data_IF_744840774904
#
_entry.id   IF_744840774904
#
_cell.length_a   1.000
_cell.length_b   1.000
_cell.length_c   1.000
_cell.angle_alpha   90.00
_cell.angle_beta   90.00
_cell.angle_gamma   90.00
#
_symmetry.space_group_name_H-M   'P 1'
#
loop_
_entity.id
_entity.type
_entity.pdbx_description
1 polymer ?
2 non-polymer ?
3 non-polymer ?
4 water ?
#
# COMPACT_ATOMS: atom_id res chain seq x y z
N UNK A 1 -1.12 -2.29 -13.83
CA UNK A 1 -0.05 -1.61 -13.11
C UNK A 1 0.49 -2.47 -11.99
N UNK A 2 1.64 -2.09 -11.43
CA UNK A 2 2.20 -2.84 -10.32
C UNK A 2 2.42 -1.94 -9.10
N UNK A 3 2.57 -2.58 -7.96
CA UNK A 3 2.95 -1.91 -6.74
C UNK A 3 4.14 -2.66 -6.15
N UNK A 4 5.18 -1.91 -5.78
CA UNK A 4 6.35 -2.39 -5.06
C UNK A 4 6.45 -1.63 -3.73
N UNK A 5 6.16 -2.31 -2.63
CA UNK A 5 6.30 -1.75 -1.29
C UNK A 5 7.64 -2.21 -0.73
N UNK A 6 8.51 -1.29 -0.37
CA UNK A 6 9.65 -1.68 0.44
C UNK A 6 9.30 -1.53 1.92
N UNK A 7 9.28 -2.66 2.62
CA UNK A 7 8.93 -2.73 4.06
C UNK A 7 10.22 -2.64 4.88
N UNK A 8 10.45 -1.47 5.46
CA UNK A 8 11.73 -1.21 6.15
C UNK A 8 11.59 -1.19 7.67
N UNK A 9 12.50 -1.93 8.28
CA UNK A 9 12.64 -2.08 9.75
C UNK A 9 13.44 -0.88 10.24
N UNK A 10 12.98 -0.24 11.30
CA UNK A 10 13.57 0.97 11.84
C UNK A 10 13.70 0.81 13.35
N UNK A 11 14.89 1.06 13.90
CA UNK A 11 15.08 0.96 15.37
C UNK A 11 14.18 1.88 16.17
N UNK A 12 13.89 1.48 17.41
CA UNK A 12 13.10 2.32 18.30
C UNK A 12 13.67 3.73 18.37
N UNK A 13 12.82 4.73 18.07
CA UNK A 13 13.22 6.12 18.13
C UNK A 13 13.80 6.69 16.85
N UNK A 14 14.10 5.85 15.86
CA UNK A 14 14.72 6.27 14.61
C UNK A 14 13.74 6.72 13.56
N UNK A 15 12.43 6.59 13.80
CA UNK A 15 11.42 7.07 12.89
C UNK A 15 11.63 8.49 12.36
N UNK A 16 11.80 9.45 13.27
CA UNK A 16 12.06 10.84 12.82
C UNK A 16 13.26 10.96 11.90
N UNK A 17 14.39 10.34 12.25
CA UNK A 17 15.57 10.40 11.38
C UNK A 17 15.28 9.78 10.01
N UNK A 18 14.52 8.69 9.98
CA UNK A 18 14.24 8.02 8.71
C UNK A 18 13.37 8.89 7.81
N UNK A 19 12.32 9.49 8.38
CA UNK A 19 11.43 10.35 7.61
C UNK A 19 12.14 11.58 7.09
N UNK A 20 13.08 12.11 7.85
CA UNK A 20 13.84 13.25 7.38
C UNK A 20 14.65 12.88 6.15
N UNK A 21 15.19 11.67 6.13
CA UNK A 21 15.94 11.24 4.96
C UNK A 21 15.03 11.14 3.73
N UNK A 22 13.77 10.76 3.90
CA UNK A 22 12.89 10.75 2.73
C UNK A 22 12.35 12.14 2.37
N UNK A 23 12.38 13.09 3.30
CA UNK A 23 11.60 14.31 3.14
C UNK A 23 11.88 15.07 1.83
N UNK A 24 13.11 15.03 1.33
CA UNK A 24 13.47 15.79 0.14
C UNK A 24 13.96 14.89 -1.00
N UNK A 25 13.35 13.70 -1.10
CA UNK A 25 13.79 12.71 -2.05
C UNK A 25 12.95 12.67 -3.32
N UNK A 26 11.91 13.53 -3.40
CA UNK A 26 10.99 13.49 -4.54
C UNK A 26 11.72 13.53 -5.89
N UNK A 27 12.76 14.36 -6.00
CA UNK A 27 13.45 14.58 -7.26
C UNK A 27 14.02 13.30 -7.86
N UNK A 28 14.34 12.31 -7.01
CA UNK A 28 15.05 11.10 -7.41
C UNK A 28 14.17 10.13 -8.20
N UNK A 29 12.87 10.33 -8.21
CA UNK A 29 11.97 9.34 -8.82
C UNK A 29 10.84 10.04 -9.57
N UNK A 30 10.63 11.32 -9.28
CA UNK A 30 9.43 12.02 -9.72
C UNK A 30 9.26 11.99 -11.22
N UNK A 31 10.36 12.09 -11.96
CA UNK A 31 10.29 12.26 -13.40
C UNK A 31 10.57 10.95 -14.15
N UNK A 32 10.52 9.80 -13.48
CA UNK A 32 10.76 8.51 -14.14
C UNK A 32 9.60 8.09 -15.04
N UNK A 33 9.90 7.56 -16.22
CA UNK A 33 8.86 7.01 -17.10
C UNK A 33 8.09 5.88 -16.43
N UNK A 34 6.77 5.90 -16.54
CA UNK A 34 5.92 4.86 -16.00
C UNK A 34 5.73 4.92 -14.51
N UNK A 35 6.39 5.85 -13.82
CA UNK A 35 6.21 5.99 -12.39
C UNK A 35 4.88 6.67 -12.13
N UNK A 36 4.07 6.07 -11.26
CA UNK A 36 2.74 6.60 -10.99
C UNK A 36 2.62 7.23 -9.61
N UNK A 37 3.68 7.31 -8.83
CA UNK A 37 3.62 7.92 -7.52
C UNK A 37 4.13 7.01 -6.42
N UNK A 38 4.34 7.61 -5.25
CA UNK A 38 4.75 6.83 -4.11
C UNK A 38 4.41 7.56 -2.82
N UNK A 39 4.22 6.79 -1.76
CA UNK A 39 3.96 7.35 -0.44
C UNK A 39 4.94 6.76 0.56
N UNK A 40 5.42 7.59 1.50
CA UNK A 40 6.07 7.04 2.68
C UNK A 40 4.99 6.87 3.75
N UNK A 41 4.90 5.67 4.29
CA UNK A 41 3.84 5.35 5.23
C UNK A 41 4.45 4.95 6.56
N UNK A 42 4.08 5.77 7.60
CA UNK A 42 4.51 5.61 8.98
C UNK A 42 3.59 4.63 9.68
N UNK A 43 4.12 3.60 10.34
CA UNK A 43 3.24 2.62 10.95
C UNK A 43 2.63 3.18 12.21
N UNK A 44 1.40 2.76 12.49
CA UNK A 44 0.59 3.30 13.57
C UNK A 44 0.07 2.12 14.36
N UNK A 45 -0.34 1.07 13.65
CA UNK A 45 -0.89 -0.10 14.33
C UNK A 45 -0.94 -1.28 13.37
N UNK A 46 -0.61 -2.47 13.90
CA UNK A 46 -0.70 -3.69 13.14
C UNK A 46 0.56 -4.04 12.40
N UNK A 47 1.48 -3.10 12.32
CA UNK A 47 2.73 -3.30 11.64
C UNK A 47 3.76 -2.43 12.36
N UNK A 48 5.00 -2.86 12.35
CA UNK A 48 6.07 -2.04 12.89
C UNK A 48 7.01 -1.46 11.84
N UNK A 49 6.87 -1.85 10.57
CA UNK A 49 7.75 -1.31 9.53
C UNK A 49 7.13 -0.08 8.88
N UNK A 50 8.02 0.76 8.35
CA UNK A 50 7.61 1.76 7.36
C UNK A 50 7.36 1.06 6.04
N UNK A 51 6.27 1.41 5.37
CA UNK A 51 5.96 0.91 4.04
C UNK A 51 6.26 2.03 3.04
N UNK A 52 7.24 1.83 2.16
CA UNK A 52 7.49 2.74 1.03
C UNK A 52 6.72 2.17 -0.17
N UNK A 53 5.56 2.77 -0.45
CA UNK A 53 4.62 2.25 -1.44
C UNK A 53 4.79 2.99 -2.75
N UNK A 54 5.22 2.26 -3.79
CA UNK A 54 5.43 2.82 -5.13
C UNK A 54 4.53 2.12 -6.14
N UNK A 55 3.99 2.92 -7.07
CA UNK A 55 3.07 2.48 -8.12
C UNK A 55 3.74 2.69 -9.46
N UNK A 56 3.63 1.70 -10.35
CA UNK A 56 4.26 1.82 -11.66
C UNK A 56 3.33 1.28 -12.72
N UNK A 57 3.46 1.87 -13.92
CA UNK A 57 2.70 1.38 -15.07
C UNK A 57 3.04 -0.08 -15.35
N UNK A 58 4.29 -0.47 -15.12
CA UNK A 58 4.73 -1.82 -15.43
C UNK A 58 5.92 -2.17 -14.56
N UNK A 59 6.15 -3.46 -14.43
CA UNK A 59 7.36 -3.93 -13.74
C UNK A 59 8.62 -3.45 -14.45
N UNK A 60 8.58 -3.37 -15.79
CA UNK A 60 9.73 -2.90 -16.57
C UNK A 60 10.11 -1.48 -16.18
N UNK A 61 9.12 -0.59 -16.02
CA UNK A 61 9.40 0.77 -15.58
C UNK A 61 10.05 0.81 -14.20
N UNK A 62 9.62 -0.07 -13.30
CA UNK A 62 10.23 -0.10 -11.98
C UNK A 62 11.69 -0.55 -12.06
N UNK A 63 11.95 -1.65 -12.79
CA UNK A 63 13.32 -2.14 -12.92
C UNK A 63 14.23 -1.09 -13.52
N UNK A 64 13.74 -0.39 -14.54
CA UNK A 64 14.59 0.62 -15.17
C UNK A 64 15.04 1.65 -14.14
N UNK A 65 14.11 2.18 -13.36
CA UNK A 65 14.48 3.18 -12.35
C UNK A 65 15.43 2.60 -11.32
N UNK A 66 15.13 1.39 -10.83
CA UNK A 66 15.92 0.77 -9.77
C UNK A 66 17.36 0.54 -10.20
N UNK A 67 17.60 0.25 -11.48
CA UNK A 67 18.94 -0.07 -11.93
C UNK A 67 19.77 1.12 -12.36
N UNK A 68 19.16 2.27 -12.60
CA UNK A 68 19.95 3.39 -13.06
C UNK A 68 19.84 4.61 -12.18
N UNK A 69 18.83 5.44 -12.46
CA UNK A 69 18.64 6.69 -11.69
C UNK A 69 18.71 6.49 -10.19
N UNK A 70 18.09 5.43 -9.68
CA UNK A 70 18.04 5.19 -8.25
C UNK A 70 19.45 5.06 -7.67
N UNK A 71 20.33 4.31 -8.36
CA UNK A 71 21.70 4.18 -7.89
C UNK A 71 22.46 5.48 -8.08
N UNK A 72 22.21 6.19 -9.18
CA UNK A 72 22.84 7.48 -9.39
C UNK A 72 22.45 8.49 -8.30
N UNK A 73 21.18 8.48 -7.85
CA UNK A 73 20.71 9.48 -6.90
C UNK A 73 21.42 9.41 -5.54
N UNK A 74 22.34 8.45 -5.40
CA UNK A 74 23.15 8.27 -4.20
C UNK A 74 24.45 9.06 -4.23
N UNK A 75 24.76 9.74 -5.34
CA UNK A 75 26.13 10.21 -5.56
C UNK A 75 26.63 11.09 -4.41
N UNK A 76 25.80 11.98 -3.90
CA UNK A 76 26.37 12.85 -2.86
C UNK A 76 26.30 12.28 -1.46
N UNK A 77 25.44 11.30 -1.23
CA UNK A 77 25.14 10.81 0.14
C UNK A 77 26.04 9.71 0.70
N UNK A 78 25.98 9.58 2.02
CA UNK A 78 26.62 8.48 2.79
C UNK A 78 25.77 7.24 2.56
N UNK A 79 26.34 6.06 2.71
CA UNK A 79 25.53 4.84 2.52
C UNK A 79 25.20 4.21 3.87
N UNK A 80 25.34 4.98 4.96
CA UNK A 80 25.11 4.54 6.34
C UNK A 80 23.63 4.57 6.70
N UNK A 81 22.91 3.44 6.69
CA UNK A 81 21.49 3.46 6.96
C UNK A 81 21.00 3.53 8.42
N UNK A 82 19.80 4.06 8.58
CA UNK A 82 19.15 4.02 9.91
C UNK A 82 18.33 2.74 9.94
N UNK A 83 17.85 2.31 8.77
CA UNK A 83 17.09 1.07 8.60
C UNK A 83 17.94 -0.13 9.00
N UNK A 84 17.30 -1.10 9.63
CA UNK A 84 17.96 -2.31 10.10
C UNK A 84 17.66 -3.52 9.22
N UNK A 85 16.67 -3.42 8.34
CA UNK A 85 16.45 -4.44 7.34
C UNK A 85 15.36 -3.95 6.40
N UNK A 86 15.14 -4.72 5.35
CA UNK A 86 14.24 -4.32 4.30
C UNK A 86 13.71 -5.55 3.58
N UNK A 87 12.46 -5.45 3.16
CA UNK A 87 11.87 -6.50 2.33
C UNK A 87 11.05 -5.81 1.26
N UNK A 88 11.29 -6.18 0.00
CA UNK A 88 10.51 -5.70 -1.13
C UNK A 88 9.28 -6.58 -1.30
N UNK A 89 8.10 -5.97 -1.25
CA UNK A 89 6.82 -6.63 -1.48
C UNK A 89 6.25 -6.16 -2.80
N UNK A 90 5.96 -7.10 -3.70
CA UNK A 90 5.61 -6.80 -5.09
C UNK A 90 4.22 -7.35 -5.43
N UNK A 91 3.39 -6.51 -6.05
CA UNK A 91 1.99 -6.86 -6.29
C UNK A 91 1.59 -6.45 -7.70
N UNK A 92 0.53 -7.07 -8.18
CA UNK A 92 -0.15 -6.64 -9.39
C UNK A 92 -1.45 -5.94 -9.00
N UNK A 93 -1.71 -4.76 -9.56
CA UNK A 93 -2.94 -4.04 -9.24
C UNK A 93 -4.09 -4.74 -9.95
N UNK A 94 -4.96 -5.39 -9.19
CA UNK A 94 -6.11 -6.11 -9.76
C UNK A 94 -7.35 -5.24 -9.88
N UNK A 95 -7.52 -4.26 -8.98
CA UNK A 95 -8.67 -3.35 -8.98
C UNK A 95 -8.24 -2.03 -8.37
N UNK A 96 -8.61 -0.92 -9.03
CA UNK A 96 -8.26 0.42 -8.55
C UNK A 96 -9.50 1.31 -8.59
N UNK A 97 -9.93 1.78 -7.43
CA UNK A 97 -11.17 2.51 -7.31
C UNK A 97 -10.90 3.84 -6.60
N UNK A 98 -11.39 4.93 -7.18
CA UNK A 98 -11.19 6.24 -6.59
C UNK A 98 -12.34 6.59 -5.66
N UNK A 99 -12.16 7.71 -4.94
CA UNK A 99 -13.11 8.17 -3.94
C UNK A 99 -14.58 7.98 -4.28
N UNK B 1 -3.62 12.42 5.72
CA UNK B 1 -4.35 11.22 5.30
C UNK B 1 -3.90 9.97 6.00
N UNK B 2 -4.72 8.89 5.98
CA UNK B 2 -4.34 7.63 6.58
C UNK B 2 -4.45 6.55 5.53
N UNK B 3 -3.77 5.45 5.79
CA UNK B 3 -3.89 4.27 4.96
C UNK B 3 -4.16 3.07 5.85
N UNK B 4 -5.20 2.30 5.49
CA UNK B 4 -5.55 1.07 6.16
C UNK B 4 -5.43 -0.06 5.16
N UNK B 5 -4.42 -0.89 5.31
CA UNK B 5 -4.28 -2.08 4.49
C UNK B 5 -4.85 -3.26 5.23
N UNK B 6 -5.87 -3.90 4.67
CA UNK B 6 -6.26 -5.22 5.15
C UNK B 6 -5.48 -6.29 4.39
N UNK B 7 -4.69 -7.09 5.13
CA UNK B 7 -3.84 -8.16 4.56
C UNK B 7 -4.55 -9.51 4.74
N UNK B 8 -5.11 -10.05 3.66
CA UNK B 8 -6.02 -11.19 3.74
C UNK B 8 -5.32 -12.44 3.23
N UNK B 9 -5.38 -13.51 4.01
CA UNK B 9 -4.83 -14.80 3.63
C UNK B 9 -5.87 -15.55 2.79
N UNK B 10 -5.47 -15.98 1.60
CA UNK B 10 -6.42 -16.55 0.63
C UNK B 10 -5.80 -17.77 -0.04
N UNK B 11 -6.45 -18.94 0.10
CA UNK B 11 -5.89 -20.18 -0.44
C UNK B 11 -5.68 -20.13 -1.95
N UNK B 12 -4.59 -20.76 -2.37
CA UNK B 12 -4.25 -20.85 -3.78
C UNK B 12 -5.45 -21.37 -4.56
N UNK B 13 -5.77 -20.70 -5.66
CA UNK B 13 -6.88 -21.07 -6.47
C UNK B 13 -8.18 -20.37 -6.12
N UNK B 14 -8.25 -19.75 -4.94
CA UNK B 14 -9.42 -18.98 -4.60
C UNK B 14 -9.29 -17.53 -5.03
N UNK B 15 -8.08 -17.12 -5.44
CA UNK B 15 -7.79 -15.82 -6.01
C UNK B 15 -8.79 -15.35 -7.03
N UNK B 16 -9.17 -16.20 -7.99
CA UNK B 16 -10.21 -15.79 -8.96
C UNK B 16 -11.56 -15.49 -8.30
N UNK B 17 -12.05 -16.39 -7.45
CA UNK B 17 -13.32 -16.13 -6.77
C UNK B 17 -13.20 -14.91 -5.87
N UNK B 18 -12.06 -14.75 -5.17
CA UNK B 18 -11.87 -13.57 -4.34
C UNK B 18 -11.83 -12.30 -5.18
N UNK B 19 -11.09 -12.32 -6.29
CA UNK B 19 -11.01 -11.14 -7.14
C UNK B 19 -12.36 -10.84 -7.75
N UNK B 20 -13.12 -11.90 -8.08
CA UNK B 20 -14.47 -11.71 -8.60
C UNK B 20 -15.35 -11.06 -7.54
N UNK B 21 -15.18 -11.47 -6.28
CA UNK B 21 -15.97 -10.83 -5.24
C UNK B 21 -15.60 -9.36 -5.14
N UNK B 22 -14.32 -9.04 -5.23
CA UNK B 22 -13.95 -7.63 -5.12
C UNK B 22 -14.36 -6.83 -6.35
N UNK B 23 -14.43 -7.47 -7.52
CA UNK B 23 -14.76 -6.75 -8.74
C UNK B 23 -16.13 -6.10 -8.63
N UNK B 24 -17.01 -6.66 -7.81
CA UNK B 24 -18.35 -6.13 -7.67
C UNK B 24 -18.57 -5.47 -6.31
N UNK B 25 -17.50 -4.97 -5.68
CA UNK B 25 -17.62 -4.43 -4.34
C UNK B 25 -17.51 -2.91 -4.23
N UNK B 26 -17.20 -2.19 -5.31
CA UNK B 26 -16.96 -0.76 -5.18
C UNK B 26 -18.13 -0.04 -4.52
N UNK B 27 -19.37 -0.44 -4.88
CA UNK B 27 -20.56 0.25 -4.39
C UNK B 27 -20.55 0.37 -2.87
N UNK B 28 -19.90 -0.58 -2.19
CA UNK B 28 -19.91 -0.68 -0.73
C UNK B 28 -19.09 0.41 -0.03
N UNK B 29 -18.17 1.09 -0.73
CA UNK B 29 -17.30 2.04 -0.03
C UNK B 29 -17.27 3.39 -0.76
N UNK B 30 -17.51 3.39 -2.05
CA UNK B 30 -17.28 4.65 -2.76
C UNK B 30 -18.38 5.65 -2.41
N UNK B 31 -17.98 6.91 -2.41
CA UNK B 31 -18.74 8.05 -1.91
C UNK B 31 -18.88 8.09 -0.40
N UNK B 32 -18.19 7.22 0.34
CA UNK B 32 -18.23 7.34 1.79
C UNK B 32 -17.55 8.65 2.18
N UNK B 33 -18.06 9.35 3.17
CA UNK B 33 -17.37 10.57 3.61
C UNK B 33 -15.90 10.30 3.90
N UNK B 34 -15.03 11.10 3.29
CA UNK B 34 -13.61 11.02 3.58
C UNK B 34 -12.86 9.85 2.93
N UNK B 35 -13.53 9.01 2.16
CA UNK B 35 -12.87 7.91 1.47
C UNK B 35 -12.12 8.44 0.25
N UNK B 36 -10.83 8.09 0.10
CA UNK B 36 -10.06 8.63 -1.01
C UNK B 36 -9.72 7.58 -2.09
N UNK B 37 -10.27 6.37 -2.02
CA UNK B 37 -9.99 5.37 -3.03
C UNK B 37 -9.40 4.09 -2.44
N UNK B 38 -9.36 3.06 -3.27
CA UNK B 38 -8.71 1.84 -2.78
C UNK B 38 -8.31 0.92 -3.94
N UNK B 39 -7.35 0.06 -3.65
CA UNK B 39 -6.83 -0.91 -4.62
C UNK B 39 -6.84 -2.31 -4.00
N UNK B 40 -7.14 -3.32 -4.80
CA UNK B 40 -6.86 -4.71 -4.45
C UNK B 40 -5.54 -5.11 -5.10
N UNK B 41 -4.64 -5.69 -4.31
CA UNK B 41 -3.33 -6.01 -4.85
C UNK B 41 -3.15 -7.51 -4.76
N UNK B 42 -2.95 -8.13 -5.91
CA UNK B 42 -2.63 -9.55 -5.92
C UNK B 42 -1.13 -9.73 -5.66
N UNK B 43 -0.76 -10.61 -4.71
CA UNK B 43 0.65 -10.78 -4.39
C UNK B 43 1.41 -11.48 -5.50
N UNK B 44 2.70 -11.15 -5.62
CA UNK B 44 3.50 -11.61 -6.74
C UNK B 44 4.84 -12.18 -6.28
N UNK B 45 5.44 -11.53 -5.28
CA UNK B 45 6.71 -11.95 -4.73
C UNK B 45 6.92 -11.23 -3.41
N UNK B 46 7.40 -11.94 -2.38
CA UNK B 46 7.64 -11.36 -1.08
C UNK B 46 6.46 -11.38 -0.13
N UNK B 47 5.24 -11.65 -0.61
CA UNK B 47 4.05 -11.74 0.21
C UNK B 47 3.13 -12.78 -0.41
N UNK B 48 2.35 -13.45 0.43
CA UNK B 48 1.32 -14.33 -0.11
C UNK B 48 -0.07 -13.83 0.16
N UNK B 49 -0.22 -12.76 0.93
CA UNK B 49 -1.54 -12.24 1.18
C UNK B 49 -1.90 -11.22 0.12
N UNK B 50 -3.17 -11.11 -0.15
CA UNK B 50 -3.69 -9.95 -0.88
C UNK B 50 -3.67 -8.75 0.05
N UNK B 51 -3.25 -7.61 -0.49
CA UNK B 51 -3.26 -6.34 0.24
C UNK B 51 -4.45 -5.54 -0.30
N UNK B 52 -5.40 -5.26 0.57
CA UNK B 52 -6.49 -4.34 0.26
C UNK B 52 -6.08 -2.99 0.81
N UNK B 53 -5.63 -2.10 -0.07
CA UNK B 53 -5.05 -0.82 0.35
C UNK B 53 -6.14 0.26 0.27
N UNK B 54 -6.53 0.84 1.41
CA UNK B 54 -7.63 1.83 1.43
C UNK B 54 -7.10 3.17 1.92
N UNK B 55 -7.60 4.25 1.33
CA UNK B 55 -7.06 5.57 1.63
C UNK B 55 -8.17 6.42 2.24
N UNK B 56 -7.85 7.16 3.31
CA UNK B 56 -8.88 7.95 3.99
C UNK B 56 -8.35 9.30 4.42
N UNK B 57 -9.25 10.28 4.48
CA UNK B 57 -8.95 11.61 5.01
C UNK B 57 -8.37 11.55 6.43
N UNK B 58 -8.98 10.70 7.24
CA UNK B 58 -8.74 10.63 8.66
C UNK B 58 -9.06 9.22 9.11
N UNK B 59 -8.56 8.87 10.30
CA UNK B 59 -8.95 7.61 10.89
C UNK B 59 -10.45 7.58 11.22
N UNK B 60 -11.01 8.73 11.64
CA UNK B 60 -12.44 8.78 11.98
C UNK B 60 -13.30 8.46 10.77
N UNK B 61 -12.92 8.96 9.60
CA UNK B 61 -13.64 8.63 8.37
C UNK B 61 -13.59 7.13 8.11
N UNK B 62 -12.42 6.51 8.32
CA UNK B 62 -12.35 5.06 8.18
C UNK B 62 -13.26 4.34 9.20
N UNK B 63 -13.16 4.71 10.50
CA UNK B 63 -13.97 4.01 11.51
C UNK B 63 -15.48 4.14 11.23
N UNK B 64 -15.93 5.31 10.82
CA UNK B 64 -17.35 5.45 10.49
C UNK B 64 -17.73 4.52 9.33
N UNK B 65 -16.85 4.35 8.34
CA UNK B 65 -17.21 3.40 7.29
C UNK B 65 -17.28 1.97 7.84
N UNK B 66 -16.28 1.57 8.63
CA UNK B 66 -16.23 0.20 9.14
C UNK B 66 -17.36 -0.09 10.12
N UNK B 67 -17.81 0.89 10.86
CA UNK B 67 -18.79 0.62 11.91
C UNK B 67 -20.22 0.64 11.42
N UNK B 68 -20.48 1.12 10.19
CA UNK B 68 -21.81 1.20 9.65
C UNK B 68 -21.94 0.53 8.29
N UNK B 69 -21.60 1.29 7.26
CA UNK B 69 -21.71 0.76 5.88
C UNK B 69 -21.10 -0.59 5.67
N UNK B 70 -19.86 -0.80 6.13
CA UNK B 70 -19.18 -2.06 5.85
C UNK B 70 -19.98 -3.23 6.42
N UNK B 71 -20.55 -3.05 7.62
CA UNK B 71 -21.34 -4.11 8.24
C UNK B 71 -22.67 -4.26 7.51
N UNK B 72 -23.30 -3.14 7.16
CA UNK B 72 -24.57 -3.17 6.43
C UNK B 72 -24.45 -3.86 5.07
N UNK B 73 -23.32 -3.67 4.39
CA UNK B 73 -23.16 -4.24 3.04
C UNK B 73 -23.15 -5.76 3.03
N UNK B 74 -23.21 -6.39 4.21
CA UNK B 74 -23.27 -7.85 4.29
C UNK B 74 -24.70 -8.37 4.23
N UNK B 75 -25.68 -7.51 4.35
CA UNK B 75 -27.05 -7.97 4.40
C UNK B 75 -27.37 -8.69 3.10
N UNK B 76 -28.01 -9.87 3.21
CA UNK B 76 -28.35 -10.63 2.03
C UNK B 76 -27.27 -11.50 1.38
N UNK B 77 -26.02 -11.49 1.86
CA UNK B 77 -24.92 -12.14 1.13
C UNK B 77 -24.76 -13.55 1.73
N UNK B 78 -25.28 -14.56 1.00
CA UNK B 78 -25.23 -15.92 1.54
C UNK B 78 -23.97 -16.71 1.18
N UNK B 79 -22.98 -16.08 0.59
CA UNK B 79 -21.73 -16.81 0.25
C UNK B 79 -20.88 -17.10 1.49
N UNK B 80 -20.14 -18.20 1.46
CA UNK B 80 -19.20 -18.54 2.56
C UNK B 80 -17.86 -17.87 2.23
N UNK B 81 -17.04 -17.50 3.22
CA UNK B 81 -15.79 -16.81 2.93
C UNK B 81 -14.72 -17.66 2.26
N UNK B 82 -13.88 -17.04 1.43
CA UNK B 82 -12.79 -17.80 0.87
C UNK B 82 -11.49 -17.41 1.55
N UNK B 83 -11.44 -16.27 2.22
CA UNK B 83 -10.29 -15.86 3.01
C UNK B 83 -10.14 -16.71 4.28
N UNK B 84 -8.89 -16.82 4.72
CA UNK B 84 -8.49 -17.66 5.85
C UNK B 84 -8.23 -16.88 7.14
N UNK B 85 -7.79 -15.64 7.03
CA UNK B 85 -7.58 -14.74 8.15
C UNK B 85 -7.31 -13.36 7.58
N UNK B 86 -7.13 -12.40 8.49
CA UNK B 86 -6.92 -11.01 8.07
C UNK B 86 -6.20 -10.29 9.20
N UNK B 87 -5.36 -9.33 8.82
CA UNK B 87 -4.69 -8.48 9.80
C UNK B 87 -4.76 -7.07 9.26
N UNK B 88 -5.21 -6.14 10.09
CA UNK B 88 -5.31 -4.75 9.72
C UNK B 88 -3.99 -4.02 9.96
N UNK B 89 -3.40 -3.47 8.90
CA UNK B 89 -2.17 -2.67 9.02
C UNK B 89 -2.55 -1.20 8.80
N UNK B 90 -2.21 -0.35 9.75
CA UNK B 90 -2.70 1.02 9.80
C UNK B 90 -1.54 1.98 9.76
N UNK B 91 -1.64 2.99 8.90
CA UNK B 91 -0.49 3.85 8.67
C UNK B 91 -0.93 5.31 8.65
N UNK B 92 0.04 6.19 8.87
CA UNK B 92 -0.13 7.61 8.60
C UNK B 92 0.68 7.95 7.36
N UNK B 93 0.09 8.75 6.46
CA UNK B 93 0.81 9.21 5.27
C UNK B 93 1.78 10.33 5.67
N UNK B 94 3.07 10.04 5.60
CA UNK B 94 4.06 11.06 5.93
C UNK B 94 4.50 11.83 4.69
N UNK B 95 4.50 11.18 3.52
CA UNK B 95 4.99 11.80 2.31
C UNK B 95 4.24 11.24 1.10
N UNK B 96 3.76 12.11 0.22
CA UNK B 96 3.02 11.70 -0.96
C UNK B 96 3.59 12.43 -2.18
N UNK B 97 4.07 11.67 -3.16
CA UNK B 97 4.77 12.20 -4.33
C UNK B 97 4.10 11.60 -5.56
N UNK B 98 3.66 12.46 -6.49
CA UNK B 98 3.00 12.00 -7.70
C UNK B 98 3.94 11.88 -8.88
N UNK B 99 3.43 11.27 -9.94
CA UNK B 99 4.18 11.05 -11.19
C UNK B 99 5.11 12.15 -11.66
#
# INVERSE_FOLDING_TARGET
PVVKINAIEVPAGAGPELEKRFAHSAHAVENSPGFLGFQLLRPVKGEERYFVVTHWESDEAFQAWANGPAIAAHAGHRANPVATGASLLEFEVVLDVGG
PVVKINAIEVPAGAGPELEKRFAHSAHAVENSPGFLGFQLLRPVKGEERYFVVTHWESDEAFQAWANGPAIAAHAGHRANPVATGASLLEFEVVLDVGG
#
